data_IF_484346011924
#
_entry.id   IF_484346011924
#
_cell.length_a   1.000
_cell.length_b   1.000
_cell.length_c   1.000
_cell.angle_alpha   90.00
_cell.angle_beta   90.00
_cell.angle_gamma   90.00
#
_symmetry.space_group_name_H-M   'P 1'
#
loop_
_entity.id
_entity.type
_entity.pdbx_description
1 polymer ?
#
# COMPACT_ATOMS: atom_id res chain seq x y z
N UNK A 1 -16.70 -64.22 11.06
CA UNK A 1 -18.41 -63.50 10.92
C UNK A 1 -18.27 -62.59 10.67
N UNK A 2 -18.65 -61.79 9.34
CA UNK A 2 -19.93 -61.99 8.85
C UNK A 2 -19.83 -60.20 9.25
N UNK A 3 -20.66 -59.00 8.57
CA UNK A 3 -20.62 -58.53 7.06
C UNK A 3 -21.11 -56.93 6.92
N UNK A 4 -20.62 -56.32 6.20
CA UNK A 4 -21.10 -55.39 5.45
C UNK A 4 -22.57 -55.68 5.41
N UNK A 5 -23.69 -54.57 5.37
CA UNK A 5 -24.42 -54.18 4.16
C UNK A 5 -25.34 -53.07 4.99
N UNK A 6 -25.28 -51.97 4.54
CA UNK A 6 -26.37 -51.67 3.14
C UNK A 6 -27.28 -51.30 3.38
N UNK A 7 -28.27 -50.88 2.35
CA UNK A 7 -29.69 -50.26 2.17
C UNK A 7 -30.71 -49.68 3.24
N UNK A 8 -31.21 -48.58 2.77
CA UNK A 8 -31.98 -47.57 2.11
C UNK A 8 -33.20 -47.39 2.37
N UNK A 9 -33.68 -46.06 2.46
CA UNK A 9 -34.90 -45.40 2.09
C UNK A 9 -36.42 -46.65 1.64
N UNK A 10 -37.62 -46.09 2.03
CA UNK A 10 -38.19 -44.75 1.46
C UNK A 10 -39.28 -44.52 2.96
N UNK A 11 -39.79 -43.25 2.97
CA UNK A 11 -40.83 -42.73 3.28
C UNK A 11 -41.25 -41.47 3.42
N UNK A 12 -42.01 -41.42 2.03
CA UNK A 12 -42.85 -40.45 1.27
C UNK A 12 -43.61 -39.23 2.19
N UNK A 13 -43.46 -37.74 1.97
CA UNK A 13 -44.30 -36.78 2.38
C UNK A 13 -45.41 -36.79 3.41
N UNK A 14 -45.33 -35.25 3.97
CA UNK A 14 -46.24 -34.45 3.71
C UNK A 14 -45.95 -32.89 3.44
N UNK A 15 -46.13 -32.26 2.48
CA UNK A 15 -45.82 -30.65 2.64
C UNK A 15 -46.74 -29.96 3.60
N UNK A 16 -46.04 -28.67 4.53
CA UNK A 16 -46.72 -27.79 4.66
C UNK A 16 -45.28 -26.34 4.13
N UNK A 17 -45.75 -25.83 3.43
CA UNK A 17 -45.00 -24.93 2.74
C UNK A 17 -44.73 -23.60 3.70
N UNK A 18 -43.63 -22.83 3.95
CA UNK A 18 -43.23 -21.51 4.11
C UNK A 18 -42.31 -20.76 4.15
N UNK A 19 -42.38 -20.84 2.81
CA UNK A 19 -41.99 -19.85 2.15
C UNK A 19 -41.02 -18.20 2.16
N UNK A 20 -39.44 -18.56 2.83
CA UNK A 20 -39.22 -17.49 3.13
C UNK A 20 -37.79 -17.94 2.16
N UNK A 21 -37.98 -17.20 0.44
CA UNK A 21 -36.75 -17.07 -0.29
C UNK A 21 -35.61 -15.87 0.09
N UNK A 22 -34.70 -16.34 0.72
CA UNK A 22 -33.65 -15.65 0.50
C UNK A 22 -32.41 -16.55 -0.13
N UNK A 23 -32.69 -16.15 -1.61
CA UNK A 23 -31.58 -16.97 -2.68
C UNK A 23 -30.63 -15.57 -2.92
N UNK A 24 -29.49 -15.13 -2.91
CA UNK A 24 -28.42 -16.67 -3.71
C UNK A 24 -26.76 -15.93 -2.81
N UNK A 25 -25.77 -17.05 -3.23
CA UNK A 25 -24.45 -17.07 -3.31
C UNK A 25 -24.03 -15.49 -3.35
N UNK A 26 -23.09 -14.87 -2.35
CA UNK A 26 -22.05 -14.07 -2.58
C UNK A 26 -21.10 -14.83 -3.22
N UNK A 27 -21.13 -14.78 -4.67
CA UNK A 27 -19.87 -14.99 -5.55
C UNK A 27 -18.85 -13.51 -5.49
N UNK A 28 -17.34 -13.47 -4.43
CA UNK A 28 -16.79 -12.71 -4.82
C UNK A 28 -15.98 -12.63 -6.50
N UNK A 29 -17.12 -11.72 -7.21
CA UNK A 29 -16.17 -11.63 -8.03
C UNK A 29 -15.19 -10.46 -8.24
N UNK A 30 -13.85 -10.86 -7.69
CA UNK A 30 -12.84 -10.74 -7.74
C UNK A 30 -12.82 -9.41 -9.40
N UNK A 31 -13.36 -8.46 -9.24
CA UNK A 31 -12.62 -7.47 -10.43
C UNK A 31 -11.59 -7.35 -10.34
N UNK A 32 -11.36 -8.50 -12.01
CA UNK A 32 -10.41 -7.81 -13.05
C UNK A 32 -10.41 -6.54 -12.95
N UNK A 33 -9.30 -5.36 -12.25
CA UNK A 33 -9.39 -4.52 -12.93
C UNK A 33 -9.12 -4.05 -14.89
N UNK A 34 -9.85 -3.56 -15.26
CA UNK A 34 -10.07 -3.95 -17.05
C UNK A 34 -8.57 -2.92 -17.14
N UNK A 35 -7.67 -3.81 -17.73
CA UNK A 35 -6.11 -3.29 -17.87
C UNK A 35 -6.49 -1.14 -18.97
N UNK A 36 -6.20 -0.48 -18.18
CA UNK A 36 -6.12 0.85 -19.02
C UNK A 36 -6.12 0.88 -20.28
N UNK A 37 -7.23 1.00 -21.47
CA UNK A 37 -7.12 0.72 -22.61
C UNK A 37 -6.39 2.01 -23.25
N UNK A 38 -5.00 1.75 -23.46
CA UNK A 38 -4.25 2.99 -24.27
C UNK A 38 -4.67 3.85 -25.55
N UNK A 39 -5.10 4.46 -25.40
CA UNK A 39 -6.30 5.44 -26.51
C UNK A 39 -4.71 5.69 -27.78
N UNK A 40 -4.98 4.80 -28.56
CA UNK A 40 -3.64 5.13 -29.34
C UNK A 40 -3.36 6.45 -30.44
N UNK A 41 -4.94 6.88 -30.43
CA UNK A 41 -4.47 7.96 -31.29
C UNK A 41 -4.72 9.29 -30.40
N UNK A 42 -4.45 9.27 -28.95
CA UNK A 42 -3.91 10.04 -28.49
C UNK A 42 -2.73 11.41 -28.93
N UNK A 43 -2.46 12.42 -29.38
CA UNK A 43 -1.31 12.92 -29.22
C UNK A 43 -0.55 12.89 -27.66
N UNK A 44 0.91 12.45 -27.94
CA UNK A 44 1.55 12.81 -27.04
C UNK A 44 1.98 14.18 -26.88
N UNK A 45 2.03 14.41 -25.15
CA UNK A 45 2.33 15.77 -24.60
C UNK A 45 3.74 16.49 -25.24
N UNK A 46 3.37 17.51 -25.71
CA UNK A 46 4.13 18.66 -25.90
C UNK A 46 5.38 18.54 -24.92
N UNK A 47 6.38 18.54 -25.89
CA UNK A 47 7.70 18.90 -24.93
C UNK A 47 8.27 17.58 -24.10
N UNK A 48 7.33 16.21 -24.37
CA UNK A 48 7.79 15.44 -23.56
C UNK A 48 8.26 14.17 -24.80
N UNK A 49 9.75 13.83 -24.04
CA UNK A 49 10.36 12.53 -24.87
C UNK A 49 9.51 11.62 -25.73
N UNK A 50 9.77 11.01 -26.88
CA UNK A 50 9.46 10.54 -27.33
C UNK A 50 10.45 9.23 -27.99
N UNK A 51 9.99 7.73 -27.68
CA UNK A 51 11.25 6.58 -28.26
C UNK A 51 10.82 6.00 -29.26
N UNK A 52 11.61 5.16 -29.97
CA UNK A 52 11.58 4.18 -30.71
C UNK A 52 11.01 2.81 -30.40
N UNK A 53 11.12 2.70 -29.01
CA UNK A 53 10.83 1.51 -28.96
C UNK A 53 10.31 1.59 -26.84
N UNK A 54 9.84 0.94 -26.45
CA UNK A 54 9.14 0.86 -24.97
C UNK A 54 10.73 0.38 -24.86
N UNK A 55 11.52 -0.42 -25.02
CA UNK A 55 12.78 -0.78 -24.06
C UNK A 55 13.77 0.58 -24.29
N UNK A 56 13.66 0.81 -25.15
CA UNK A 56 14.35 2.44 -25.03
C UNK A 56 14.14 3.44 -24.21
N UNK A 57 12.61 3.54 -23.93
CA UNK A 57 12.06 4.51 -23.32
C UNK A 57 12.84 3.94 -21.10
N UNK A 58 12.27 2.62 -20.85
CA UNK A 58 12.84 2.34 -19.79
C UNK A 58 13.98 2.38 -20.02
N UNK A 59 15.05 2.01 -20.79
CA UNK A 59 16.54 2.43 -20.34
C UNK A 59 16.94 3.57 -20.45
N UNK A 60 16.67 4.69 -21.19
CA UNK A 60 16.27 6.07 -20.89
C UNK A 60 15.89 6.38 -19.11
N UNK A 61 14.90 5.79 -18.79
CA UNK A 61 14.51 6.25 -17.49
C UNK A 61 15.61 5.77 -16.42
N UNK A 62 15.94 4.43 -16.48
CA UNK A 62 16.56 3.81 -15.18
C UNK A 62 18.24 4.88 -15.70
N UNK A 63 18.53 5.22 -16.53
CA UNK A 63 19.68 5.72 -17.15
C UNK A 63 19.59 7.03 -16.10
N UNK A 64 18.56 8.16 -16.44
CA UNK A 64 18.33 9.27 -15.93
C UNK A 64 18.21 9.72 -14.12
N UNK A 65 17.31 8.19 -13.79
CA UNK A 65 17.21 8.35 -12.42
C UNK A 65 18.99 8.09 -11.63
N UNK A 66 19.57 7.00 -12.38
CA UNK A 66 21.12 6.14 -11.83
C UNK A 66 21.58 7.45 -11.59
N UNK A 67 21.99 8.77 -12.42
CA UNK A 67 22.77 9.85 -12.26
C UNK A 67 21.95 11.19 -11.63
N UNK A 68 20.33 10.11 -11.06
CA UNK A 68 19.55 11.44 -10.30
C UNK A 68 19.31 12.84 -11.24
N UNK A 69 19.10 12.63 -12.94
CA UNK A 69 19.18 13.97 -13.55
C UNK A 69 17.65 14.19 -13.83
N UNK A 70 17.11 15.41 -12.66
CA UNK A 70 15.98 15.33 -12.49
C UNK A 70 15.51 16.29 -14.16
N UNK A 71 16.51 17.06 -15.00
CA UNK A 71 16.12 17.57 -16.13
C UNK A 71 15.65 16.53 -17.19
N UNK A 72 16.21 15.63 -17.38
CA UNK A 72 16.01 14.31 -17.99
C UNK A 72 15.08 13.47 -17.65
N UNK A 73 14.31 13.12 -16.07
CA UNK A 73 13.57 12.88 -15.96
C UNK A 73 12.24 13.19 -16.12
N UNK A 74 11.89 14.45 -16.29
CA UNK A 74 11.36 15.39 -16.55
C UNK A 74 10.96 15.73 -18.12
N UNK A 75 12.30 15.30 -18.98
CA UNK A 75 11.43 15.42 -20.35
C UNK A 75 10.99 13.88 -20.79
N UNK A 76 11.63 12.66 -19.97
CA UNK A 76 10.94 10.92 -20.02
C UNK A 76 9.98 11.25 -19.64
N UNK A 77 9.32 12.07 -18.16
CA UNK A 77 8.00 11.45 -18.21
C UNK A 77 7.21 13.00 -18.72
N UNK A 78 7.23 13.65 -18.71
CA UNK A 78 6.94 15.17 -19.51
C UNK A 78 5.93 16.05 -18.43
N UNK A 79 5.52 16.72 -18.78
CA UNK A 79 5.08 17.81 -17.85
C UNK A 79 4.13 17.27 -16.11
N UNK A 80 3.53 16.53 -16.52
CA UNK A 80 2.70 16.10 -15.38
C UNK A 80 4.13 15.28 -14.35
N UNK A 81 5.10 15.34 -14.53
CA UNK A 81 5.89 14.71 -13.70
C UNK A 81 6.74 15.13 -12.59
N UNK A 82 6.34 16.56 -12.63
CA UNK A 82 6.95 16.95 -11.62
C UNK A 82 6.55 16.57 -10.02
N UNK A 83 5.96 16.51 -9.42
CA UNK A 83 5.43 15.71 -7.90
C UNK A 83 6.06 14.61 -8.08
N UNK A 84 6.67 14.06 -9.46
CA UNK A 84 6.99 12.28 -8.85
C UNK A 84 8.29 12.62 -9.15
N UNK A 85 9.35 13.20 -9.66
CA UNK A 85 10.95 13.51 -9.64
C UNK A 85 11.05 14.42 -8.52
N UNK A 86 10.41 15.34 -8.12
CA UNK A 86 10.91 16.73 -7.17
C UNK A 86 10.02 16.81 -6.18
N UNK A 87 10.19 16.60 -4.40
CA UNK A 87 9.37 17.10 -3.55
C UNK A 87 9.97 18.05 -2.45
N UNK A 88 9.45 18.22 -1.36
CA UNK A 88 10.46 18.92 -0.44
C UNK A 88 11.44 18.45 0.15
N UNK A 89 11.92 16.91 -0.09
CA UNK A 89 12.82 16.35 0.43
C UNK A 89 13.82 16.27 -1.02
N UNK A 90 15.03 16.59 -1.21
CA UNK A 90 16.01 16.43 -2.30
C UNK A 90 16.59 15.35 -2.38
N UNK A 91 16.96 14.88 -0.90
CA UNK A 91 17.39 13.86 -0.78
C UNK A 91 16.42 12.23 -1.00
N UNK A 92 15.55 12.36 -0.10
CA UNK A 92 14.75 11.20 -0.63
C UNK A 92 14.65 11.06 -2.04
N UNK A 93 14.53 11.97 -2.31
CA UNK A 93 14.16 12.36 -4.46
C UNK A 93 15.40 11.72 -4.65
N UNK A 94 16.62 12.03 -4.69
CA UNK A 94 17.84 10.94 -4.74
C UNK A 94 17.67 10.03 -4.57
N UNK A 95 17.51 9.57 -3.10
CA UNK A 95 17.21 8.44 -2.90
C UNK A 95 16.59 7.37 -3.58
N UNK A 96 15.24 8.00 -3.52
CA UNK A 96 14.27 6.52 -4.49
C UNK A 96 14.68 6.97 -5.78
N UNK A 97 15.24 7.27 -6.33
CA UNK A 97 15.81 7.64 -7.91
C UNK A 97 16.73 6.24 -8.38
N UNK A 98 17.77 6.59 -7.58
CA UNK A 98 19.06 5.80 -7.31
C UNK A 98 18.38 4.14 -6.87
N UNK A 99 17.69 4.30 -5.67
CA UNK A 99 17.15 2.65 -5.75
C UNK A 99 16.63 2.03 -6.26
N UNK A 100 16.05 2.96 -7.04
CA UNK A 100 15.06 2.34 -8.85
C UNK A 100 16.01 2.07 -9.20
N UNK A 101 16.81 2.80 -10.01
CA UNK A 101 18.01 2.31 -10.88
C UNK A 101 18.70 1.12 -10.26
N UNK A 102 19.10 0.89 -9.15
CA UNK A 102 19.55 0.09 -8.81
C UNK A 102 19.05 -1.84 -8.77
N UNK A 103 17.60 -1.30 -8.37
CA UNK A 103 16.70 -2.69 -8.27
C UNK A 103 16.41 -2.92 -9.92
N UNK A 104 16.40 -2.14 -10.68
CA UNK A 104 16.60 -2.26 -12.15
C UNK A 104 17.53 -2.79 -13.00
N UNK A 105 19.09 -2.64 -12.28
CA UNK A 105 20.07 -3.22 -12.60
C UNK A 105 20.57 -4.69 -11.99
N UNK A 106 19.72 -5.05 -10.88
CA UNK A 106 19.79 -6.47 -10.18
C UNK A 106 18.90 -7.10 -11.22
N UNK A 107 18.03 -6.75 -11.53
CA UNK A 107 16.77 -6.93 -12.40
C UNK A 107 16.18 -6.39 -12.82
N UNK A 108 15.54 -6.63 -14.59
CA UNK A 108 14.24 -5.77 -15.17
C UNK A 108 13.92 -6.52 -16.15
N UNK A 109 12.85 -6.76 -16.77
CA UNK A 109 12.06 -7.15 -17.46
C UNK A 109 11.06 -5.62 -18.06
N UNK A 110 10.39 -6.37 -19.11
CA UNK A 110 9.47 -5.84 -20.00
C UNK A 110 8.64 -6.54 -20.75
N UNK A 111 6.99 -6.49 -19.77
CA UNK A 111 5.91 -7.09 -20.41
C UNK A 111 5.47 -6.05 -21.45
N UNK A 112 5.28 -6.57 -22.36
CA UNK A 112 4.63 -5.56 -23.66
C UNK A 112 3.76 -6.65 -23.95
N UNK A 113 2.37 -5.60 -23.89
CA UNK A 113 1.02 -6.38 -24.70
C UNK A 113 0.69 -5.16 -25.97
N UNK A 114 0.99 -5.27 -26.98
CA UNK A 114 0.81 -4.55 -28.31
C UNK A 114 0.79 -3.15 -28.07
N UNK A 115 -0.10 -1.87 -27.59
CA UNK A 115 0.69 -0.95 -27.68
C UNK A 115 0.88 -0.26 -26.28
N UNK A 116 1.00 -1.18 -25.21
CA UNK A 116 1.22 -0.64 -23.79
C UNK A 116 2.45 -1.94 -23.24
N UNK A 117 3.01 -1.10 -22.06
CA UNK A 117 4.24 -2.21 -21.52
C UNK A 117 4.64 -1.93 -20.28
N UNK A 118 4.63 -2.62 -19.31
CA UNK A 118 5.24 -2.14 -18.24
C UNK A 118 6.60 -2.58 -17.51
N UNK A 119 7.23 -1.91 -17.11
CA UNK A 119 8.53 -2.34 -16.61
C UNK A 119 8.36 -2.90 -15.28
N UNK A 120 9.01 -3.97 -15.08
CA UNK A 120 9.20 -4.90 -14.12
C UNK A 120 10.53 -4.58 -13.36
N UNK A 121 10.79 -4.54 -12.20
CA UNK A 121 12.03 -4.23 -11.66
C UNK A 121 12.55 -4.91 -10.25
N UNK A 122 13.77 -5.79 -10.11
CA UNK A 122 14.53 -5.91 -8.99
C UNK A 122 13.62 -7.51 -8.77
N UNK A 123 14.37 -8.21 -7.77
CA UNK A 123 14.03 -9.95 -7.86
C UNK A 123 12.77 -9.93 -7.77
N UNK A 124 11.97 -9.37 -6.94
CA UNK A 124 10.73 -9.60 -6.57
C UNK A 124 9.61 -9.47 -8.39
N UNK A 125 10.06 -9.03 -8.98
CA UNK A 125 9.17 -8.49 -10.32
C UNK A 125 8.36 -7.39 -9.84
N UNK A 126 8.75 -6.31 -9.50
CA UNK A 126 7.78 -5.63 -8.97
C UNK A 126 7.43 -4.59 -10.06
N UNK A 127 6.01 -4.41 -10.96
CA UNK A 127 5.67 -3.66 -11.89
C UNK A 127 5.67 -2.27 -11.40
N UNK A 128 6.63 -1.33 -12.35
CA UNK A 128 6.02 0.16 -12.44
C UNK A 128 5.04 0.80 -12.57
N UNK A 129 4.88 1.88 -11.69
CA UNK A 129 3.26 2.01 -11.72
C UNK A 129 3.27 3.15 -13.28
N UNK A 130 4.39 3.77 -13.88
CA UNK A 130 4.20 4.41 -15.03
C UNK A 130 4.13 3.22 -15.63
N UNK A 131 3.20 2.99 -16.74
CA UNK A 131 3.15 2.19 -17.88
C UNK A 131 3.87 3.25 -19.07
N UNK A 132 4.43 2.24 -20.12
CA UNK A 132 4.55 2.70 -21.38
C UNK A 132 4.04 3.11 -22.15
N UNK A 133 3.74 3.66 -23.43
CA UNK A 133 2.14 3.27 -24.32
C UNK A 133 3.07 4.04 -25.46
N UNK A 134 2.02 3.21 -26.51
CA UNK A 134 2.64 3.29 -28.06
C UNK A 134 1.68 4.80 -28.79
N UNK A 135 1.71 5.77 -28.99
CA UNK A 135 0.87 7.21 -29.30
C UNK A 135 1.62 7.24 -30.42
N UNK A 136 0.56 7.26 -31.61
CA UNK A 136 1.00 7.67 -33.24
C UNK A 136 2.61 7.11 -33.49
N UNK A 137 2.71 5.77 -32.89
CA UNK A 137 3.79 4.92 -33.44
C UNK A 137 4.76 5.29 -32.75
N UNK A 138 5.18 6.20 -31.74
CA UNK A 138 5.98 6.49 -30.56
C UNK A 138 5.39 6.24 -29.64
N UNK A 139 6.48 5.63 -28.38
CA UNK A 139 6.53 5.15 -27.15
C UNK A 139 6.87 5.88 -26.15
N UNK A 140 5.88 6.59 -25.12
CA UNK A 140 5.61 7.66 -24.31
C UNK A 140 5.54 7.08 -22.99
N UNK A 141 5.82 7.69 -21.41
CA UNK A 141 4.82 7.09 -20.09
C UNK A 141 3.86 7.80 -20.13
N UNK A 142 3.15 6.87 -19.41
CA UNK A 142 1.85 7.89 -19.78
C UNK A 142 1.59 8.07 -17.83
N UNK A 143 2.17 9.29 -17.79
CA UNK A 143 2.50 10.03 -16.21
C UNK A 143 1.09 10.15 -15.50
N UNK A 144 0.25 10.40 -16.93
CA UNK A 144 -0.90 10.30 -15.65
C UNK A 144 -1.61 9.37 -15.19
N UNK A 145 -2.00 8.08 -15.82
CA UNK A 145 -1.78 6.83 -15.27
C UNK A 145 -1.07 6.52 -13.82
N UNK A 146 0.01 6.92 -14.28
CA UNK A 146 1.22 6.32 -13.28
C UNK A 146 0.93 7.22 -11.60
N UNK A 147 0.49 8.51 -12.06
CA UNK A 147 0.24 9.43 -11.02
C UNK A 147 -1.07 8.54 -9.89
N UNK A 148 -2.03 8.62 -10.73
CA UNK A 148 -3.49 7.64 -10.08
C UNK A 148 -2.79 6.16 -9.93
N UNK A 149 -1.91 5.58 -10.27
CA UNK A 149 -1.15 4.46 -9.48
C UNK A 149 -0.62 4.80 -8.18
N UNK A 150 0.17 5.35 -8.50
CA UNK A 150 1.14 5.60 -7.30
C UNK A 150 0.28 6.02 -6.19
N UNK A 151 -0.78 7.25 -6.43
CA UNK A 151 -1.67 7.60 -5.52
C UNK A 151 -2.35 6.17 -4.88
N UNK A 152 -2.90 5.72 -5.22
CA UNK A 152 -3.81 4.13 -5.00
C UNK A 152 -3.08 3.62 -3.97
N UNK A 153 -1.22 3.43 -4.68
CA UNK A 153 -0.86 2.05 -3.96
C UNK A 153 -0.35 2.74 -2.59
N UNK A 154 -0.22 3.97 -2.41
CA UNK A 154 -0.15 5.06 -0.99
C UNK A 154 -1.21 4.70 -0.45
N UNK A 155 -2.60 4.65 -0.55
CA UNK A 155 -4.25 4.68 0.30
C UNK A 155 -3.90 3.05 0.36
N UNK A 156 -3.62 2.48 -0.38
CA UNK A 156 -3.45 0.24 -0.11
C UNK A 156 -2.66 0.53 1.05
N UNK A 157 -1.70 1.14 1.06
CA UNK A 157 -0.51 0.94 2.13
C UNK A 157 -1.03 1.92 3.52
N UNK A 158 -1.46 2.57 3.24
CA UNK A 158 -2.02 3.49 4.49
C UNK A 158 -3.34 2.94 5.28
N UNK A 159 -4.02 2.34 4.42
CA UNK A 159 -5.06 1.39 4.67
C UNK A 159 -4.66 0.14 5.58
N UNK A 160 -3.65 -0.61 4.98
CA UNK A 160 -2.93 -1.61 5.68
C UNK A 160 -2.07 -1.33 6.84
N UNK A 161 -1.76 -0.03 7.01
CA UNK A 161 -1.08 0.60 8.12
C UNK A 161 -1.68 0.95 9.15
N UNK A 162 -3.18 1.56 8.94
CA UNK A 162 -3.99 2.19 9.71
C UNK A 162 -5.06 0.00 10.48
N UNK A 163 -4.94 -0.21 9.47
CA UNK A 163 -4.99 -1.74 10.23
C UNK A 163 -4.43 -2.65 10.92
N UNK A 164 -3.16 -2.84 10.41
CA UNK A 164 -2.19 -3.07 11.64
C UNK A 164 -2.06 -1.98 12.82
N UNK A 165 -2.15 -0.78 12.91
CA UNK A 165 -2.20 0.26 13.82
C UNK A 165 -3.48 -0.63 14.77
N UNK A 166 -4.89 -0.52 14.19
CA UNK A 166 -5.88 -0.96 14.90
C UNK A 166 -5.68 -2.12 15.77
N UNK A 167 -5.25 -3.39 15.03
CA UNK A 167 -4.63 -4.05 15.99
C UNK A 167 -3.78 -3.94 16.96
N UNK A 168 -2.33 -3.45 16.64
CA UNK A 168 -1.28 -3.23 17.79
C UNK A 168 -2.59 -2.79 18.61
N UNK A 169 -3.80 -1.99 18.96
CA UNK A 169 -4.13 -1.27 20.06
C UNK A 169 -4.90 -2.04 20.43
N UNK A 170 -5.70 -3.10 19.82
CA UNK A 170 -6.44 -4.01 20.25
C UNK A 170 -5.92 -4.80 21.55
N UNK A 171 -4.47 -5.28 21.14
CA UNK A 171 -3.31 -6.55 21.72
C UNK A 171 -3.09 -5.21 22.87
N UNK A 172 -2.39 -4.31 22.58
CA UNK A 172 -2.42 -3.31 23.94
C UNK A 172 -3.18 -2.99 25.16
N UNK A 173 -4.49 -3.02 24.29
CA UNK A 173 -5.81 -3.18 25.46
C UNK A 173 -5.87 -4.13 26.11
N UNK A 174 -5.18 -5.59 25.31
CA UNK A 174 -6.00 -6.45 26.37
C UNK A 174 -4.86 -6.85 27.19
N UNK A 175 -3.21 -6.37 26.72
CA UNK A 175 -2.32 -6.55 27.54
C UNK A 175 -2.71 -5.66 29.27
N UNK A 176 -2.70 -4.08 28.80
CA UNK A 176 -3.40 -3.77 29.87
C UNK A 176 -4.22 -4.12 30.75
N UNK A 177 -5.23 -4.97 30.57
CA UNK A 177 -6.42 -5.50 30.95
C UNK A 177 -5.85 -6.79 31.71
N UNK A 178 -4.63 -6.97 31.74
CA UNK A 178 -4.14 -8.56 32.18
C UNK A 178 -3.96 -7.76 34.00
N UNK A 179 -3.59 -6.91 34.11
CA UNK A 179 -3.72 -6.22 35.62
C UNK A 179 -4.68 -4.65 36.04
N UNK A 180 -4.32 -4.46 37.47
CA UNK A 180 -5.26 -3.68 37.81
C UNK A 180 -4.40 -2.60 38.31
N UNK A 181 -4.88 -1.30 37.71
CA UNK A 181 -3.95 -0.32 37.20
C UNK A 181 -5.00 1.03 38.15
N UNK A 182 -4.00 1.64 39.08
CA UNK A 182 -4.98 2.58 39.71
C UNK A 182 -5.64 2.52 40.31
N UNK A 183 -5.66 1.51 41.74
CA UNK A 183 -6.27 1.08 43.14
C UNK A 183 -7.60 0.55 42.29
N UNK A 184 -7.70 0.39 40.92
CA UNK A 184 -9.53 -0.51 39.97
C UNK A 184 -9.28 -1.62 40.92
N UNK A 185 -10.62 -2.08 41.32
CA UNK A 185 -10.89 -3.14 41.97
C UNK A 185 -11.05 -4.25 40.59
N UNK A 186 -11.36 -4.26 39.52
CA UNK A 186 -11.71 -5.37 39.00
C UNK A 186 -10.66 -4.84 37.32
N UNK A 187 -10.66 -5.69 36.70
CA UNK A 187 -9.41 -5.50 35.37
C UNK A 187 -10.06 -4.50 34.68
N UNK A 188 -9.77 -3.44 33.82
CA UNK A 188 -9.91 -2.72 33.22
C UNK A 188 -9.17 -2.60 31.73
N UNK A 189 -10.02 -2.01 30.71
CA UNK A 189 -9.23 -1.55 29.81
C UNK A 189 -8.35 0.10 29.75
N UNK A 190 -8.08 0.68 29.37
CA UNK A 190 -7.05 2.14 29.07
C UNK A 190 -8.40 3.26 28.65
N UNK A 191 -8.66 4.06 29.42
CA UNK A 191 -9.05 4.78 28.87
C UNK A 191 -8.46 6.53 28.41
N UNK A 192 -7.40 5.80 28.14
CA UNK A 192 -6.15 7.33 27.20
C UNK A 192 -4.98 6.35 26.72
N UNK A 193 -4.61 6.60 25.92
CA UNK A 193 -3.62 6.23 24.98
C UNK A 193 -1.87 6.72 26.04
N UNK A 194 -1.79 7.99 26.62
CA UNK A 194 -1.39 8.69 27.66
C UNK A 194 -1.29 8.75 28.91
N UNK A 195 -1.01 8.18 29.76
CA UNK A 195 -1.31 8.67 31.33
C UNK A 195 -1.16 9.56 31.63
N UNK A 196 -2.47 10.00 32.73
CA UNK A 196 -1.96 11.13 33.43
C UNK A 196 -0.77 11.40 34.16
N UNK A 197 -0.05 11.96 34.50
CA UNK A 197 1.23 12.18 34.95
C UNK A 197 1.05 11.65 36.73
N UNK A 198 1.58 10.62 36.96
CA UNK A 198 2.16 9.93 38.31
C UNK A 198 0.51 8.89 37.86
N UNK A 199 -0.21 8.40 36.94
CA UNK A 199 -0.87 7.43 36.98
C UNK A 199 -0.73 6.54 35.99
N UNK A 200 -1.29 5.25 36.39
CA UNK A 200 -1.56 4.14 34.74
C UNK A 200 -2.76 4.42 34.42
N UNK A 201 -3.40 5.22 33.72
CA UNK A 201 -4.89 5.35 33.83
C UNK A 201 -4.80 4.99 32.04
N UNK A 202 -3.62 4.84 31.62
CA UNK A 202 -3.33 5.29 29.68
C UNK A 202 -2.07 3.71 29.01
N UNK A 203 -2.77 3.71 28.04
CA UNK A 203 -1.67 2.40 27.57
C UNK A 203 -0.21 2.99 27.66
N UNK A 204 0.58 3.86 27.67
CA UNK A 204 1.69 4.18 27.58
C UNK A 204 2.38 5.48 29.43
N UNK A 205 3.04 5.19 29.95
CA UNK A 205 2.93 5.82 31.23
C UNK A 205 4.66 6.11 31.39
N UNK A 206 4.78 7.76 32.33
CA UNK A 206 5.85 7.67 32.46
C UNK A 206 6.64 7.02 33.84
N UNK A 207 7.09 6.27 34.15
CA UNK A 207 7.80 5.86 35.54
C UNK A 207 8.43 6.69 35.89
N UNK A 208 8.74 6.29 38.00
CA UNK A 208 9.30 7.65 38.42
C UNK A 208 11.19 8.25 37.93
N UNK A 209 11.93 7.34 37.29
CA UNK A 209 12.92 7.29 37.18
C UNK A 209 12.76 8.14 35.55
N UNK A 210 11.55 8.43 34.71
CA UNK A 210 11.89 9.21 33.41
C UNK A 210 11.66 7.72 32.31
N UNK A 211 11.36 6.79 32.98
CA UNK A 211 11.45 5.42 31.49
C UNK A 211 10.20 5.37 31.22
N UNK A 212 10.19 5.41 30.12
CA UNK A 212 8.36 5.15 29.25
C UNK A 212 8.02 3.43 29.78
N UNK A 213 6.81 3.57 30.57
CA UNK A 213 6.27 2.30 30.55
C UNK A 213 4.99 1.60 30.09
N UNK A 214 4.16 0.43 30.02
CA UNK A 214 2.93 0.49 29.45
C UNK A 214 3.11 -0.49 28.50
N UNK A 215 2.03 -0.92 27.73
CA UNK A 215 1.84 -1.76 26.56
C UNK A 215 2.08 -1.10 24.75
N UNK A 216 2.14 0.19 25.14
CA UNK A 216 2.50 0.93 23.89
C UNK A 216 4.20 0.92 24.57
N UNK A 217 5.00 0.78 23.27
CA UNK A 217 6.18 1.26 23.15
C UNK A 217 6.75 2.39 23.07
N UNK A 218 7.84 2.89 23.62
CA UNK A 218 8.28 4.52 24.33
C UNK A 218 7.88 5.05 22.48
N UNK A 219 8.48 4.81 21.23
CA UNK A 219 8.98 5.24 20.35
C UNK A 219 7.15 5.67 20.23
N UNK A 220 6.25 5.12 19.95
CA UNK A 220 4.84 5.74 20.04
C UNK A 220 4.30 6.33 21.07
N UNK A 221 4.47 6.22 21.99
CA UNK A 221 4.48 6.97 23.35
C UNK A 221 4.99 8.54 23.19
N UNK A 222 6.44 8.80 22.90
CA UNK A 222 7.16 9.77 22.52
C UNK A 222 6.37 11.05 21.66
N UNK A 223 6.22 10.05 20.03
CA UNK A 223 5.30 10.86 18.90
C UNK A 223 3.88 11.17 19.28
N UNK A 224 3.38 10.77 20.16
CA UNK A 224 1.75 11.07 21.38
C UNK A 224 1.94 12.26 21.73
N UNK A 225 2.95 12.58 22.14
CA UNK A 225 3.68 13.01 23.37
C UNK A 225 4.05 14.35 22.94
N UNK A 226 4.71 14.42 21.72
CA UNK A 226 4.78 15.59 21.11
C UNK A 226 3.58 16.38 20.50
N UNK A 227 2.37 16.04 20.10
CA UNK A 227 1.69 15.63 19.35
C UNK A 227 1.64 15.98 17.89
N UNK A 228 1.06 15.07 17.08
CA UNK A 228 1.68 15.33 15.72
C UNK A 228 1.79 17.17 15.12
N UNK A 229 2.16 17.83 15.96
CA UNK A 229 2.44 18.96 16.01
C UNK A 229 3.69 19.47 14.80
N UNK A 230 4.79 18.74 14.43
CA UNK A 230 5.65 18.84 13.77
C UNK A 230 5.31 17.85 12.11
N UNK A 231 4.60 18.71 11.43
CA UNK A 231 4.36 18.48 10.07
C UNK A 231 5.96 18.32 9.15
N UNK A 232 7.12 18.27 9.98
CA UNK A 232 8.31 18.04 8.87
C UNK A 232 9.21 16.84 9.76
N UNK A 233 8.20 15.71 9.59
CA UNK A 233 9.06 14.14 10.19
C UNK A 233 7.94 13.76 9.14
N UNK A 234 8.38 13.25 7.84
CA UNK A 234 7.85 11.86 7.11
C UNK A 234 7.63 10.74 7.98
N UNK A 235 6.72 10.20 8.18
CA UNK A 235 6.70 8.80 8.13
C UNK A 235 7.83 8.35 7.49
N UNK A 236 8.60 7.32 7.72
CA UNK A 236 9.38 6.39 7.27
C UNK A 236 9.23 4.70 7.92
#
# INVERSE_FOLDING_TARGET
>A
MISKLNMMNPVKTLQIASTIVIVTLATAAFAAAAEPKADASATPPANQKQFASAKEAADALVQAAASFDTAALKEILGPESEDLVASEDPVQDKNRAVAFAEKAKEKSSLEQKGDHAIMEVGKDDFPLPIPIVKRKGKWVFDTKVGKEEILNRRIGTNELDAITICRGFDDAQKEYAQEKHDDSKVNQYAQKIISTPGKHDGLAWKNPDGTWGGPVGEGVAEALEQGYTDKTKPYH
#
